data_IF_721428816876
#
_entry.id   IF_721428816876
#
_cell.length_a   1.000
_cell.length_b   1.000
_cell.length_c   1.000
_cell.angle_alpha   90.00
_cell.angle_beta   90.00
_cell.angle_gamma   90.00
#
_symmetry.space_group_name_H-M   'P 1'
#
loop_
_entity.id
_entity.type
_entity.pdbx_description
1 polymer ?
#
# COMPACT_ATOMS: atom_id res chain seq x y z
N UNK A 1 16.42 -1.33 -22.49
CA UNK A 1 16.23 -0.67 -21.33
C UNK A 1 15.74 -1.37 -20.47
N UNK A 2 16.14 -1.86 -19.04
CA UNK A 2 15.68 -2.44 -17.89
C UNK A 2 14.30 -1.14 -17.77
N UNK A 3 13.46 -1.86 -18.12
CA UNK A 3 11.81 -1.26 -17.37
C UNK A 3 12.28 -1.26 -15.94
N UNK A 4 12.48 -0.35 -15.45
CA UNK A 4 12.58 0.06 -13.71
C UNK A 4 11.12 0.24 -13.02
N UNK A 5 10.53 -0.60 -12.95
CA UNK A 5 9.10 -1.01 -12.21
C UNK A 5 9.45 0.09 -10.85
N UNK A 6 8.21 0.48 -10.83
CA UNK A 6 7.94 0.70 -9.04
C UNK A 6 7.76 -0.01 -8.20
N UNK A 7 8.28 0.02 -7.31
CA UNK A 7 7.79 -1.18 -5.89
C UNK A 7 7.24 -0.45 -5.01
N UNK A 8 6.54 -0.77 -4.61
CA UNK A 8 4.67 -0.52 -3.57
C UNK A 8 6.21 -0.75 -2.19
N UNK A 9 5.82 0.31 -1.58
CA UNK A 9 5.94 0.25 0.49
C UNK A 9 5.81 -0.90 0.85
N UNK A 10 4.50 -1.08 0.85
CA UNK A 10 3.72 -2.23 1.12
C UNK A 10 3.22 -3.78 0.76
N UNK A 11 4.21 -4.73 2.22
CA UNK A 11 4.70 -5.83 1.54
C UNK A 11 3.16 -6.30 1.73
N UNK A 12 2.14 -6.67 0.87
CA UNK A 12 1.47 -7.19 0.75
C UNK A 12 1.61 -8.82 0.88
N UNK A 13 0.37 -9.85 0.93
CA UNK A 13 1.00 -11.35 0.60
C UNK A 13 0.45 -11.36 -0.63
N UNK A 14 1.04 -12.42 -1.64
CA UNK A 14 0.86 -12.20 -2.98
C UNK A 14 1.44 -11.23 -4.06
N UNK A 15 2.00 -10.31 -3.48
CA UNK A 15 2.66 -9.43 -4.23
C UNK A 15 3.43 -9.51 -5.44
N UNK A 16 3.10 -9.40 -6.24
CA UNK A 16 3.38 -9.64 -8.01
C UNK A 16 4.99 -8.79 -8.43
N UNK A 17 5.51 -7.98 -7.63
CA UNK A 17 6.67 -7.20 -8.30
C UNK A 17 7.61 -7.95 -9.22
N UNK A 18 7.63 -8.91 -8.49
CA UNK A 18 9.03 -10.13 -9.02
C UNK A 18 8.58 -10.53 -11.06
N UNK A 19 6.81 -10.09 -10.75
CA UNK A 19 6.49 -10.90 -11.92
C UNK A 19 6.45 -9.49 -12.77
N UNK A 20 6.30 -8.65 -12.53
CA UNK A 20 5.74 -7.18 -13.05
C UNK A 20 6.09 -7.79 -14.84
N UNK A 21 7.97 -7.71 -15.29
CA UNK A 21 8.16 -8.12 -16.36
C UNK A 21 7.71 -8.89 -17.39
N UNK A 22 6.40 -9.80 -16.58
CA UNK A 22 5.77 -11.27 -16.86
C UNK A 22 4.57 -10.49 -17.81
N UNK A 23 3.93 -9.66 -16.63
CA UNK A 23 2.31 -9.42 -16.21
C UNK A 23 2.31 -8.32 -17.04
N UNK A 24 3.48 -7.21 -16.83
CA UNK A 24 2.99 -5.83 -17.89
C UNK A 24 2.73 -5.75 -19.57
N UNK A 25 3.82 -6.67 -20.44
CA UNK A 25 3.88 -6.74 -21.13
C UNK A 25 2.39 -7.40 -22.44
N UNK A 26 1.69 -7.75 -21.31
CA UNK A 26 0.50 -8.79 -21.67
C UNK A 26 -0.58 -8.27 -21.91
N UNK A 27 -0.62 -6.77 -21.03
CA UNK A 27 -1.71 -5.27 -21.13
C UNK A 27 -1.79 -4.99 -22.36
N UNK A 28 -2.80 -4.50 -23.03
CA UNK A 28 -3.61 -3.95 -24.12
C UNK A 28 -2.27 -2.59 -24.32
N UNK A 29 -2.33 -1.84 -25.60
CA UNK A 29 -2.08 -0.42 -25.50
C UNK A 29 -3.45 0.53 -25.63
N UNK A 30 -3.55 1.76 -24.67
CA UNK A 30 -4.19 2.23 -24.92
C UNK A 30 -5.12 2.03 -24.26
N UNK A 31 -4.72 2.06 -22.60
CA UNK A 31 -5.82 1.38 -21.77
C UNK A 31 -6.70 2.85 -21.22
N UNK A 32 -8.03 3.07 -21.30
CA UNK A 32 -8.58 4.55 -21.05
C UNK A 32 -8.80 4.11 -19.47
N UNK A 33 -9.49 2.61 -18.92
CA UNK A 33 -9.57 2.70 -17.60
C UNK A 33 -8.60 1.52 -17.24
N UNK A 34 -7.74 1.30 -15.94
CA UNK A 34 -7.86 0.21 -15.65
C UNK A 34 -7.95 0.11 -14.21
N UNK A 35 -8.83 -1.22 -13.91
CA UNK A 35 -9.13 -1.67 -12.31
C UNK A 35 -8.30 -2.61 -12.09
N UNK A 36 -7.58 -2.68 -11.17
CA UNK A 36 -6.61 -3.72 -9.99
C UNK A 36 -7.45 -4.13 -8.86
N UNK A 37 -8.56 -4.86 -9.62
CA UNK A 37 -9.86 -5.53 -8.68
C UNK A 37 -9.40 -6.12 -7.42
N UNK A 38 -8.11 -6.43 -7.38
CA UNK A 38 -7.43 -7.39 -6.01
C UNK A 38 -6.03 -6.91 -5.85
N UNK A 39 -6.23 -5.11 -5.40
CA UNK A 39 -4.78 -4.92 -5.80
C UNK A 39 -3.68 -4.66 -4.85
N UNK A 40 -4.26 -5.28 -3.48
CA UNK A 40 -3.18 -5.75 -2.28
C UNK A 40 -2.31 -4.22 -2.29
N UNK A 41 -0.86 -4.68 -2.00
CA UNK A 41 -0.29 -3.56 -2.11
C UNK A 41 0.35 -2.78 -3.31
N UNK A 42 -0.20 -2.86 -4.57
CA UNK A 42 -0.55 -1.65 -5.50
C UNK A 42 0.69 -1.98 -6.49
N UNK A 43 1.34 -2.94 -6.60
CA UNK A 43 2.29 -3.73 -7.01
C UNK A 43 2.06 -3.67 -8.88
N UNK A 44 0.89 -3.89 -9.24
CA UNK A 44 0.45 -3.82 -10.50
C UNK A 44 -0.10 -2.60 -11.11
N UNK A 45 -1.04 -2.16 -10.14
CA UNK A 45 -2.05 -1.14 -10.81
C UNK A 45 -1.09 0.21 -11.33
N UNK A 46 0.08 0.48 -9.84
CA UNK A 46 0.93 1.81 -9.93
C UNK A 46 1.86 1.74 -10.97
N UNK A 47 1.98 0.53 -11.75
CA UNK A 47 2.83 0.62 -13.21
C UNK A 47 2.35 0.08 -14.11
N UNK A 48 0.76 -0.04 -14.58
CA UNK A 48 -0.22 0.15 -15.53
C UNK A 48 -0.27 1.36 -15.87
N UNK A 49 0.16 1.16 -17.61
CA UNK A 49 0.04 3.16 -18.34
C UNK A 49 -1.70 2.47 -19.09
N UNK A 50 -2.32 3.47 -18.27
CA UNK A 50 -3.33 3.77 -18.16
C UNK A 50 -3.61 5.01 -18.21
N UNK A 51 -5.23 5.62 -18.83
CA UNK A 51 -5.01 7.17 -18.45
C UNK A 51 -6.28 7.15 -17.12
N UNK A 52 -6.74 6.52 -16.78
CA UNK A 52 -7.05 6.34 -15.08
C UNK A 52 -7.26 5.05 -14.38
N UNK A 53 -6.23 5.01 -13.33
CA UNK A 53 -6.15 3.51 -13.10
C UNK A 53 -7.13 3.36 -11.56
N UNK A 54 -7.81 2.44 -11.54
CA UNK A 54 -8.76 2.18 -10.59
C UNK A 54 -8.17 0.98 -9.70
N UNK A 55 -7.91 1.39 -8.30
CA UNK A 55 -6.71 0.79 -7.36
C UNK A 55 -8.55 0.18 -6.55
N UNK A 56 -8.84 -1.22 -6.17
CA UNK A 56 -9.70 -1.82 -5.79
C UNK A 56 -9.24 -2.88 -4.39
N UNK A 57 -9.83 -2.83 -3.23
CA UNK A 57 -9.47 -4.19 -2.11
C UNK A 57 -10.20 -4.06 -1.47
N UNK A 58 -10.00 -5.23 -0.79
CA UNK A 58 -11.15 -5.55 0.81
C UNK A 58 -10.84 -5.06 2.06
N UNK A 59 -9.42 -4.87 2.13
CA UNK A 59 -8.35 -4.75 3.33
C UNK A 59 -8.28 -2.92 3.04
N UNK A 60 -9.74 -2.64 3.64
CA UNK A 60 -9.70 -0.96 4.20
C UNK A 60 -8.61 -0.31 4.88
N UNK A 61 -7.75 -0.79 5.40
CA UNK A 61 -6.72 -0.01 5.96
C UNK A 61 -5.79 0.16 4.80
N UNK A 62 -5.68 -1.16 4.02
CA UNK A 62 -4.62 -1.09 2.70
C UNK A 62 -4.96 0.26 2.06
N UNK A 63 -6.42 0.33 1.52
CA UNK A 63 -6.68 1.66 0.77
C UNK A 63 -6.88 2.52 1.56
N UNK A 64 -7.24 2.83 2.69
CA UNK A 64 -6.79 4.37 3.06
C UNK A 64 -5.49 4.83 3.65
N UNK A 65 -4.51 3.89 3.27
CA UNK A 65 -2.77 4.09 3.00
C UNK A 65 -3.05 4.29 2.06
N UNK A 66 -3.16 4.15 0.91
CA UNK A 66 -3.09 4.98 -0.73
C UNK A 66 -3.53 6.09 -0.67
N UNK A 67 -5.02 5.70 -0.31
CA UNK A 67 -5.42 6.96 -1.01
C UNK A 67 -5.08 8.32 -0.15
N UNK A 68 -4.35 7.87 1.31
CA UNK A 68 -3.46 9.58 1.84
C UNK A 68 -2.37 9.20 1.43
N UNK A 69 -1.54 8.24 1.14
CA UNK A 69 -0.10 8.53 -0.28
C UNK A 69 -0.76 9.29 -1.34
N UNK A 70 -1.49 8.99 -1.89
CA UNK A 70 -2.02 9.66 -2.80
C UNK A 70 -2.60 11.70 -2.64
N UNK A 71 -3.36 11.60 -1.85
CA UNK A 71 -3.29 12.95 -1.39
C UNK A 71 -2.85 13.52 -0.72
N UNK A 72 -1.76 13.87 -0.17
CA UNK A 72 -0.94 14.37 1.19
C UNK A 72 0.03 14.48 0.66
N UNK A 73 1.27 15.40 0.55
CA UNK A 73 2.48 15.50 0.01
C UNK A 73 2.98 14.95 0.79
N UNK A 74 4.62 14.07 0.03
CA UNK A 74 5.51 13.84 0.35
C UNK A 74 6.29 14.01 1.93
N UNK A 75 6.35 15.57 2.11
CA UNK A 75 6.92 16.15 2.93
C UNK A 75 6.47 16.01 4.77
N UNK A 76 4.85 16.53 4.22
CA UNK A 76 4.02 16.20 5.49
C UNK A 76 4.19 14.64 6.04
N UNK A 77 4.00 13.48 4.81
CA UNK A 77 4.00 12.16 5.47
C UNK A 77 5.01 11.94 6.20
N UNK A 78 6.43 12.05 5.54
CA UNK A 78 7.79 11.98 5.86
C UNK A 78 8.00 12.24 7.44
N UNK A 79 7.43 13.72 7.45
CA UNK A 79 7.38 14.50 9.26
C UNK A 79 6.63 13.05 10.49
N UNK A 80 5.42 13.34 9.66
CA UNK A 80 4.44 12.60 10.42
C UNK A 80 4.85 11.50 10.94
N UNK A 81 5.39 10.20 9.90
CA UNK A 81 6.64 8.99 10.33
C UNK A 81 7.74 9.48 11.21
N UNK A 82 8.97 10.21 10.77
CA UNK A 82 9.16 10.97 11.93
C UNK A 82 9.03 11.51 13.16
N UNK A 83 7.84 11.93 13.35
CA UNK A 83 6.93 12.07 14.81
C UNK A 83 6.56 10.75 15.57
N UNK A 84 6.26 9.91 14.76
CA UNK A 84 6.10 8.54 15.16
C UNK A 84 6.84 7.98 15.64
N UNK A 85 8.19 7.66 14.87
CA UNK A 85 9.33 7.33 15.34
C UNK A 85 10.11 7.55 16.74
N UNK A 86 10.11 9.01 17.14
CA UNK A 86 10.63 9.98 18.33
C UNK A 86 9.45 9.69 19.36
N UNK A 87 8.01 10.10 19.16
CA UNK A 87 7.14 9.82 19.99
C UNK A 87 7.07 8.23 20.87
N UNK A 88 7.71 7.32 20.12
CA UNK A 88 7.46 6.08 20.78
C UNK A 88 8.87 5.37 20.49
N UNK A 89 9.73 6.41 20.35
CA UNK A 89 11.98 5.94 20.28
C UNK A 89 11.87 4.52 19.67
N UNK A 90 11.25 4.76 18.19
CA UNK A 90 10.68 3.36 17.63
C UNK A 90 12.31 3.04 16.88
N UNK A 91 12.55 1.96 17.53
CA UNK A 91 14.22 1.35 17.28
C UNK A 91 13.91 0.00 16.17
N UNK A 92 15.09 -0.96 15.71
CA UNK A 92 14.93 -2.27 15.76
C UNK A 92 15.49 -3.11 16.99
N UNK A 93 15.24 -2.43 17.94
CA UNK A 93 15.23 -3.12 19.22
C UNK A 93 14.42 -2.59 20.46
N UNK A 94 13.71 -1.51 20.17
CA UNK A 94 12.93 -1.26 21.19
C UNK A 94 11.57 -1.81 21.00
N UNK A 95 10.70 -3.22 21.17
CA UNK A 95 9.59 -3.47 21.78
C UNK A 95 8.34 -3.31 22.39
N UNK A 96 9.04 -2.32 23.15
CA UNK A 96 7.81 -1.82 24.22
C UNK A 96 7.45 -0.64 23.49
N UNK A 97 8.35 0.18 22.66
CA UNK A 97 7.75 1.27 21.79
C UNK A 97 6.33 1.05 20.76
N UNK A 98 7.00 0.04 20.31
CA UNK A 98 6.48 -0.84 18.87
C UNK A 98 5.05 -1.28 19.55
N UNK A 99 4.98 -2.01 20.78
CA UNK A 99 3.73 -2.17 21.42
C UNK A 99 2.67 -1.26 21.93
N UNK A 100 3.42 -0.29 22.16
CA UNK A 100 2.63 1.49 23.09
C UNK A 100 2.29 1.77 21.41
N UNK A 101 2.66 2.22 20.37
CA UNK A 101 2.55 2.02 19.06
C UNK A 101 1.18 1.58 18.70
N UNK A 102 1.41 0.65 18.35
CA UNK A 102 0.38 -0.53 18.07
C UNK A 102 -1.01 -0.88 18.94
N UNK A 103 -0.98 -0.81 20.44
CA UNK A 103 -1.64 -0.27 21.16
C UNK A 103 -2.61 0.91 20.60
N UNK A 104 -2.07 2.02 21.01
CA UNK A 104 -2.68 3.71 20.53
C UNK A 104 -3.43 3.65 19.34
N UNK A 105 -2.78 2.80 17.95
CA UNK A 105 -2.99 3.17 17.08
C UNK A 105 -4.44 1.85 16.89
N UNK A 106 -4.04 0.63 17.71
CA UNK A 106 -5.99 -0.05 17.85
C UNK A 106 -6.61 0.49 18.93
N UNK A 107 -6.36 1.28 19.67
CA UNK A 107 -7.29 2.10 20.35
C UNK A 107 -8.18 3.16 19.75
N UNK A 108 -7.56 3.58 19.02
CA UNK A 108 -8.14 5.70 18.41
C UNK A 108 -9.33 4.46 17.85
N UNK A 109 -9.99 5.39 17.65
CA UNK A 109 -11.33 5.72 16.93
C UNK A 109 -10.61 6.34 15.42
N UNK A 110 -10.21 7.22 14.90
CA UNK A 110 -9.34 7.71 14.02
C UNK A 110 -7.99 6.82 13.48
N UNK A 111 -8.05 5.59 13.03
CA UNK A 111 -7.45 4.88 12.68
C UNK A 111 -6.07 5.68 11.16
N UNK A 112 -5.37 6.76 12.30
CA UNK A 112 -4.54 7.21 11.27
C UNK A 112 -3.86 6.07 10.09
N UNK A 113 -4.03 6.73 9.18
CA UNK A 113 -3.01 5.67 7.83
C UNK A 113 -1.45 6.02 7.94
N UNK A 114 -0.96 7.41 8.21
CA UNK A 114 0.62 6.66 8.40
C UNK A 114 0.86 6.56 9.67
N UNK A 115 0.18 6.10 10.93
CA UNK A 115 0.61 5.42 12.11
C UNK A 115 0.55 4.17 11.68
N UNK A 116 -0.61 3.69 10.86
CA UNK A 116 -0.50 2.63 10.40
C UNK A 116 1.00 2.19 9.49
N UNK A 117 1.47 3.02 8.70
CA UNK A 117 2.30 2.73 7.90
C UNK A 117 3.60 2.64 8.71
N UNK A 118 3.58 3.35 9.35
CA UNK A 118 5.31 3.57 10.77
C UNK A 118 4.76 2.10 11.03
N UNK A 119 4.17 1.93 11.57
CA UNK A 119 3.65 0.35 12.71
C UNK A 119 4.04 -0.53 11.56
N UNK A 120 4.17 -0.52 10.59
CA UNK A 120 4.05 -2.01 9.52
C UNK A 120 5.82 -1.61 9.29
N UNK A 121 6.15 -0.62 8.94
CA UNK A 121 7.55 -0.48 9.20
C UNK A 121 8.40 -1.29 9.88
N UNK A 122 7.83 -1.13 11.66
CA UNK A 122 8.75 -1.88 12.40
C UNK A 122 8.34 -3.79 12.63
N UNK A 123 7.16 -3.36 12.11
CA UNK A 123 6.67 -4.78 12.01
C UNK A 123 7.16 -6.09 11.39
N UNK A 124 7.30 -7.12 12.15
CA UNK A 124 8.06 -8.70 11.17
C UNK A 124 7.96 -8.52 9.74
N UNK A 125 8.54 -8.48 8.93
CA UNK A 125 8.78 -8.86 7.72
C UNK A 125 8.03 -7.54 7.05
N UNK A 126 7.84 -6.78 7.91
CA UNK A 126 7.24 -5.52 7.11
C UNK A 126 5.61 -5.84 6.64
N UNK A 127 5.26 -7.02 7.19
CA UNK A 127 4.07 -7.56 6.99
C UNK A 127 2.83 -7.08 7.75
N UNK A 128 1.45 -6.77 6.58
CA UNK A 128 0.12 -6.36 7.26
C UNK A 128 -0.88 -7.79 7.44
N UNK A 129 -1.08 -7.51 8.92
CA UNK A 129 -2.54 -8.33 9.20
C UNK A 129 -3.29 -7.53 10.45
N UNK A 130 -4.26 -8.57 10.48
CA UNK A 130 -5.45 -8.05 11.01
C UNK A 130 -5.80 -9.13 11.82
N UNK A 131 -6.73 -8.94 12.95
CA UNK A 131 -7.58 -9.80 13.96
C UNK A 131 -8.96 -9.62 12.88
N UNK A 132 -9.69 -10.81 13.60
CA UNK A 132 -11.26 -11.16 13.07
C UNK A 132 -11.64 -9.67 13.76
N UNK A 133 -11.46 -8.81 14.96
CA UNK A 133 -11.93 -7.50 15.09
C UNK A 133 -11.59 -6.30 14.83
N UNK A 134 -10.83 -6.68 13.31
CA UNK A 134 -10.09 -5.40 12.93
C UNK A 134 -8.66 -4.77 12.94
N UNK A 135 -8.26 -5.35 14.75
CA UNK A 135 -7.00 -4.55 15.09
C UNK A 135 -5.65 -5.28 14.78
N UNK A 136 -4.88 -4.35 14.49
CA UNK A 136 -3.67 -5.02 13.78
C UNK A 136 -2.91 -5.51 14.91
N UNK A 137 -2.12 -7.31 14.16
CA UNK A 137 -2.05 -7.55 15.28
C UNK A 137 -0.26 -8.05 14.55
N UNK A 138 0.01 -7.56 13.77
CA UNK A 138 1.39 -8.41 13.77
C UNK A 138 2.55 -8.28 14.87
N UNK A 139 3.57 -9.00 14.90
CA UNK A 139 4.30 -9.04 16.06
C UNK A 139 5.19 -8.06 15.61
N UNK A 140 6.79 -7.00 16.87
CA UNK A 140 7.86 -6.67 16.39
C UNK A 140 8.82 -7.32 15.33
N UNK A 141 9.05 -6.89 14.76
CA UNK A 141 10.20 -6.78 13.69
C UNK A 141 11.62 -6.88 14.40
N UNK A 142 11.94 -7.48 15.33
CA UNK A 142 12.97 -7.44 16.21
C UNK A 142 14.41 -7.39 15.49
N UNK A 143 15.17 -6.61 15.40
CA UNK A 143 16.80 -6.12 14.45
C UNK A 143 17.06 -6.46 13.22
N UNK A 144 15.41 -7.07 12.48
CA UNK A 144 15.10 -6.86 11.41
C UNK A 144 14.34 -5.30 10.53
N UNK A 145 13.57 -5.05 11.21
CA UNK A 145 12.69 -3.98 10.42
C UNK A 145 12.84 -2.47 11.52
N UNK A 146 12.54 -1.88 10.76
CA UNK A 146 12.88 -0.32 10.81
C UNK A 146 12.16 0.35 9.46
N UNK A 147 11.59 1.88 9.72
CA UNK A 147 11.89 2.68 8.62
C UNK A 147 13.39 3.26 8.08
N UNK A 148 14.21 2.28 7.58
CA UNK A 148 15.31 2.26 7.68
C UNK A 148 15.72 3.46 5.65
N UNK A 149 16.73 4.20 5.47
CA UNK A 149 17.04 4.50 4.37
C UNK A 149 16.55 4.10 2.51
N UNK A 150 16.46 2.74 2.65
CA UNK A 150 15.89 1.74 1.52
C UNK A 150 14.61 1.72 1.93
N UNK A 151 14.03 1.63 2.80
CA UNK A 151 12.62 1.73 2.88
C UNK A 151 11.91 3.22 2.27
N UNK A 152 12.70 4.17 3.16
CA UNK A 152 12.30 5.32 3.12
C UNK A 152 12.40 5.54 1.21
N UNK A 153 13.48 5.64 0.54
CA UNK A 153 14.03 5.99 -0.93
C UNK A 153 12.56 4.97 -1.46
N UNK A 154 12.09 3.51 -1.30
CA UNK A 154 10.68 2.86 -1.75
C UNK A 154 9.95 3.65 -1.93
N UNK A 155 9.49 4.39 -0.04
CA UNK A 155 8.42 4.73 -0.22
C UNK A 155 8.52 6.63 -1.31
N UNK A 156 9.29 7.31 -1.05
CA UNK A 156 9.39 8.35 -1.59
C UNK A 156 9.19 7.95 -3.05
N UNK A 157 9.95 7.16 -3.74
CA UNK A 157 9.59 7.35 -4.99
C UNK A 157 8.30 6.60 -5.55
N UNK A 158 7.78 5.35 -4.79
CA UNK A 158 6.05 5.14 -4.64
C UNK A 158 5.37 6.38 -4.62
N UNK A 159 5.21 7.35 -3.70
CA UNK A 159 4.28 8.67 -3.86
C UNK A 159 4.54 9.37 -5.08
N UNK A 160 5.86 9.63 -5.22
CA UNK A 160 6.16 10.75 -6.65
C UNK A 160 5.54 9.56 -7.99
N UNK A 161 5.16 8.23 -7.57
CA UNK A 161 4.47 7.90 -9.22
C UNK A 161 3.16 8.01 -8.40
N UNK A 162 2.62 7.77 -7.56
CA UNK A 162 0.89 8.57 -7.07
C UNK A 162 0.67 9.23 -7.14
N UNK A 163 1.64 10.47 -7.38
CA UNK A 163 1.19 11.86 -7.85
C UNK A 163 1.56 12.23 -9.45
N UNK A 164 1.81 11.26 -10.31
CA UNK A 164 1.66 11.71 -11.23
C UNK A 164 0.54 11.60 -11.92
N UNK A 165 0.07 9.82 -12.15
CA UNK A 165 -1.21 9.78 -12.61
C UNK A 165 -2.54 9.94 -11.66
N UNK A 166 -3.79 9.86 -12.25
CA UNK A 166 -4.99 9.83 -12.15
C UNK A 166 -5.37 8.41 -11.73
N UNK A 167 -5.28 8.24 -10.06
CA UNK A 167 -5.68 7.11 -9.29
C UNK A 167 -6.77 7.77 -8.62
N UNK A 168 -7.87 6.21 -8.54
CA UNK A 168 -8.93 6.60 -7.62
C UNK A 168 -8.67 4.93 -6.99
N UNK A 169 -8.95 4.95 -5.40
CA UNK A 169 -9.13 3.86 -4.41
C UNK A 169 -10.52 3.70 -4.01
N UNK A 170 -10.44 2.84 -3.61
CA UNK A 170 -11.97 2.35 -3.76
C UNK A 170 -12.00 1.19 -2.68
N UNK A 171 -12.74 0.82 -1.64
CA UNK A 171 -12.98 -0.34 -1.18
C UNK A 171 -14.07 -1.09 -1.20
N UNK A 172 -14.72 -1.63 -2.44
CA UNK A 172 -15.75 -2.81 -2.50
C UNK A 172 -15.48 -4.50 -2.80
N UNK A 173 -16.42 -5.02 -2.32
CA UNK A 173 -16.43 -6.41 -2.34
C UNK A 173 -16.41 -6.35 -4.31
N UNK A 174 -15.73 -7.34 -4.59
CA UNK A 174 -15.47 -7.53 -5.87
C UNK A 174 -17.00 -8.30 -6.98
N UNK A 175 -17.66 -8.54 -6.07
CA UNK A 175 -19.39 -9.38 -6.42
C UNK A 175 -19.81 -7.76 -6.93
N UNK A 176 -19.76 -6.49 -6.61
CA UNK A 176 -20.38 -5.31 -6.77
C UNK A 176 -20.15 -4.75 -8.17
N UNK A 177 -18.83 -5.39 -8.28
CA UNK A 177 -18.56 -4.62 -9.70
C UNK A 177 -19.02 -5.19 -11.18
N UNK A 178 -19.98 -5.78 -10.86
CA UNK A 178 -20.75 -6.20 -12.10
C UNK A 178 -21.58 -5.79 -12.34
N UNK A 179 -21.95 -4.67 -11.55
CA UNK A 179 -22.50 -3.11 -11.52
C UNK A 179 -21.63 -1.83 -12.41
N UNK A 180 -20.51 -1.98 -12.55
CA UNK A 180 -19.50 -1.05 -13.42
C UNK A 180 -20.02 -1.35 -15.09
N UNK A 181 -20.33 -0.36 -15.62
CA UNK A 181 -20.35 -0.21 -16.98
C UNK A 181 -18.92 0.09 -17.59
N UNK A 182 -18.01 -1.19 -18.03
CA UNK A 182 -17.06 -1.04 -18.84
C UNK A 182 -17.49 -0.48 -20.18
N UNK A 183 -16.28 -0.07 -20.80
CA UNK A 183 -16.48 0.70 -22.27
C UNK A 183 -15.24 0.00 -22.95
N UNK A 184 -15.49 0.30 -24.54
CA UNK A 184 -14.21 -0.44 -25.26
C UNK A 184 -12.71 0.30 -25.26
N UNK A 185 -11.53 -0.62 -24.58
CA UNK A 185 -10.44 -0.01 -23.83
C UNK A 185 -10.36 0.27 -22.71
N UNK A 186 -11.43 -0.25 -21.42
CA UNK A 186 -11.10 -0.59 -19.98
C UNK A 186 -10.89 -2.07 -20.05
N UNK A 187 -9.99 -2.04 -19.00
CA UNK A 187 -9.27 -3.23 -18.69
C UNK A 187 -9.34 -3.59 -17.28
N UNK A 188 -9.42 -5.01 -17.53
CA UNK A 188 -9.52 -5.77 -15.59
C UNK A 188 -8.83 -6.33 -15.53
N UNK A 189 -8.29 -5.77 -14.65
CA UNK A 189 -6.94 -7.03 -13.78
C UNK A 189 -7.27 -7.78 -12.48
N UNK A 190 -7.89 -9.10 -12.54
CA UNK A 190 -8.22 -9.88 -11.78
C UNK A 190 -6.92 -10.99 -10.83
N UNK A 191 -6.68 -10.83 -9.77
CA UNK A 191 -5.60 -11.68 -9.40
C UNK A 191 -6.13 -11.61 -8.13
N UNK A 192 -7.00 -12.70 -7.97
CA UNK A 192 -7.31 -13.21 -6.31
C UNK A 192 -6.18 -13.87 -5.53
N UNK A 193 -6.29 -13.60 -4.29
CA UNK A 193 -5.67 -14.57 -3.29
C UNK A 193 -6.64 -15.87 -2.84
N UNK A 194 -5.73 -16.66 -3.37
CA UNK A 194 -6.99 -18.03 -3.50
C UNK A 194 -6.49 -18.65 -1.55
#
# INVERSE_FOLDING_TARGET
MKNTYIKSPLNYVGGKYKLLPQIIPLFPSNINIFVDLFGGGFNVGVNADAKRIVYNDLCLPVVKILDYLHSHTKEQMLNQIDEYINKYKLSKTNDVGYKQLREDYNKSEDKNPIMLYTLICYSFNYQIRFNSKGDYNMPFGKERSSFNPTLRDKFEKFVDELHKKDFKFVNLDFRKIQNLKFKDNDFLYCDPLL
#
